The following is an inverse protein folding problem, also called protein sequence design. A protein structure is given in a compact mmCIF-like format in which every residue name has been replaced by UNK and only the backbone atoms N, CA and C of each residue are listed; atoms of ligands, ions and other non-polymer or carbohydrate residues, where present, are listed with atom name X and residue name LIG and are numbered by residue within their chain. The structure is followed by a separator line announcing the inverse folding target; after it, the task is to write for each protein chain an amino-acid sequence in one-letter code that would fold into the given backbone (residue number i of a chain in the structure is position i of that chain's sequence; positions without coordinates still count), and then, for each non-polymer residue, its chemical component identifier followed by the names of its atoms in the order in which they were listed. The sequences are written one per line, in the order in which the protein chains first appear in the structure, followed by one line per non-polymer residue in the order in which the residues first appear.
data_IF_853073125257
#
_entry.id   IF_853073125257
#
_cell.length_a   1.000
_cell.length_b   1.000
_cell.length_c   1.000
_cell.angle_alpha   90.00
_cell.angle_beta   90.00
_cell.angle_gamma   90.00
#
_symmetry.space_group_name_H-M   'P 1'
#
loop_
_entity.id
_entity.type
_entity.pdbx_description
1 polymer ?
#
# COMPACT_ATOMS: atom_id res chain seq x y z
N UNK A 1 -16.07 35.20 5.64
CA UNK A 1 -15.11 33.93 6.40
C UNK A 1 -14.15 34.50 7.32
N UNK A 2 -13.83 34.40 8.43
CA UNK A 2 -12.78 35.07 8.94
C UNK A 2 -11.70 34.37 8.66
N UNK A 3 -10.28 34.84 8.78
CA UNK A 3 -8.84 34.00 8.64
C UNK A 3 -9.03 33.00 9.27
N UNK A 4 -9.29 32.96 10.86
CA UNK A 4 -9.43 31.84 12.08
C UNK A 4 -10.27 31.18 11.29
N UNK A 5 -11.49 31.23 10.38
CA UNK A 5 -12.54 29.96 10.09
C UNK A 5 -11.92 29.50 9.01
N UNK A 6 -10.76 30.05 7.95
CA UNK A 6 -10.27 29.20 7.06
C UNK A 6 -9.40 28.33 7.57
N UNK A 7 -8.48 28.96 8.54
CA UNK A 7 -7.14 27.96 9.07
C UNK A 7 -7.95 26.95 9.50
N UNK A 8 -8.87 27.07 10.18
CA UNK A 8 -9.41 25.54 11.18
C UNK A 8 -10.09 25.15 9.90
N UNK A 9 -10.36 24.87 9.00
CA UNK A 9 -11.52 23.99 8.20
C UNK A 9 -9.81 23.48 7.25
N UNK A 10 -8.94 24.40 7.53
CA UNK A 10 -7.62 23.92 6.10
C UNK A 10 -6.93 22.53 7.45
N UNK A 11 -6.96 22.78 8.21
CA UNK A 11 -6.37 21.53 9.42
C UNK A 11 -7.06 21.01 9.57
N UNK A 12 -8.66 20.99 9.59
CA UNK A 12 -9.39 19.31 9.71
C UNK A 12 -9.46 19.25 8.63
N UNK A 13 -9.42 19.39 7.38
CA UNK A 13 -8.67 18.38 6.12
C UNK A 13 -7.24 17.90 6.06
N UNK A 14 -6.63 18.75 6.69
CA UNK A 14 -5.51 18.14 6.45
C UNK A 14 -4.69 16.82 7.76
N UNK A 15 -5.58 17.12 8.37
CA UNK A 15 -5.22 15.78 9.41
C UNK A 15 -6.04 14.62 9.06
N UNK A 16 -7.21 14.66 8.32
CA UNK A 16 -7.82 13.61 7.43
C UNK A 16 -6.94 13.33 6.64
N UNK A 17 -6.30 14.05 5.58
CA UNK A 17 -5.43 13.62 5.06
C UNK A 17 -4.02 13.02 5.13
N UNK A 18 -3.52 13.53 6.09
CA UNK A 18 -2.28 12.86 7.07
C UNK A 18 -2.53 11.50 7.60
N UNK A 19 -3.92 11.57 8.28
CA UNK A 19 -4.53 10.06 8.98
C UNK A 19 -4.25 9.39 7.67
N UNK A 20 -5.31 10.02 6.60
CA UNK A 20 -5.05 8.45 5.38
C UNK A 20 -3.95 7.84 5.33
N UNK A 21 -2.92 9.31 5.16
CA UNK A 21 -1.50 8.88 4.17
C UNK A 21 -0.49 8.21 5.28
N UNK A 22 -1.05 8.37 6.70
CA UNK A 22 -0.27 7.23 7.37
C UNK A 22 -0.93 5.77 7.28
N UNK A 23 -2.11 5.62 7.54
CA UNK A 23 -2.25 4.69 6.86
C UNK A 23 -2.04 3.60 5.85
N UNK A 24 -1.94 4.82 4.60
CA UNK A 24 -0.95 4.08 3.26
C UNK A 24 0.34 3.62 3.35
N UNK A 25 0.79 4.57 4.54
CA UNK A 25 2.93 4.32 4.90
C UNK A 25 2.88 3.36 5.19
N UNK A 26 1.73 2.39 6.27
CA UNK A 26 1.98 1.94 7.70
C UNK A 26 2.27 0.75 7.37
N UNK A 27 3.12 -0.10 8.04
CA UNK A 27 3.38 -1.68 7.77
C UNK A 27 2.01 -2.29 8.05
N UNK A 28 1.22 -2.15 8.72
CA UNK A 28 0.12 -2.74 8.73
C UNK A 28 -0.57 -2.83 7.65
N UNK A 29 -0.70 -2.11 6.74
CA UNK A 29 -1.41 -2.33 5.79
C UNK A 29 -0.40 -2.99 4.54
N UNK A 30 0.93 -3.12 5.04
CA UNK A 30 2.04 -3.97 4.24
C UNK A 30 1.56 -5.62 4.22
N UNK A 31 1.55 -5.99 6.06
CA UNK A 31 1.15 -7.17 6.59
C UNK A 31 -0.10 -7.74 6.30
N UNK A 32 -1.32 -6.49 6.23
CA UNK A 32 -2.39 -7.04 5.55
C UNK A 32 -2.87 -7.88 4.21
N UNK A 33 -2.38 -7.02 2.99
CA UNK A 33 -2.18 -6.94 1.86
C UNK A 33 -1.33 -8.10 1.44
N UNK A 34 0.32 -8.28 2.33
CA UNK A 34 0.92 -9.66 2.09
C UNK A 34 -0.11 -10.91 2.19
N UNK A 35 -0.62 -10.99 3.05
CA UNK A 35 -1.04 -12.20 3.64
C UNK A 35 -2.58 -11.95 3.10
N UNK A 36 -3.05 -11.52 2.47
CA UNK A 36 -4.20 -11.41 1.38
C UNK A 36 -4.01 -11.86 0.47
N UNK A 37 -2.79 -11.52 -0.20
CA UNK A 37 -1.86 -11.88 -1.58
C UNK A 37 -1.91 -13.05 -1.43
N UNK A 38 -1.17 -13.87 -0.31
CA UNK A 38 -0.68 -14.67 -0.36
C UNK A 38 -1.79 -15.91 -0.09
N UNK A 39 -3.01 -15.69 0.36
CA UNK A 39 -3.61 -16.66 0.97
C UNK A 39 -4.59 -16.46 -0.73
N UNK A 40 -5.05 -15.59 -1.49
CA UNK A 40 -5.62 -15.83 -2.69
C UNK A 40 -4.74 -16.72 -3.68
N UNK A 41 -3.44 -16.44 -3.33
CA UNK A 41 -2.39 -16.80 -4.57
C UNK A 41 -2.48 -18.76 -4.40
N UNK A 42 -2.00 -18.74 -3.20
CA UNK A 42 -2.00 -19.81 -3.07
C UNK A 42 -2.94 -21.06 -2.85
N UNK A 43 -4.51 -20.43 -2.79
CA UNK A 43 -5.59 -20.98 -3.08
C UNK A 43 -6.27 -21.22 -4.06
N UNK A 44 -5.82 -20.57 -5.51
CA UNK A 44 -5.60 -20.27 -6.60
C UNK A 44 -4.88 -21.57 -6.78
N UNK A 45 -3.58 -21.88 -6.38
CA UNK A 45 -2.93 -22.68 -6.81
C UNK A 45 -3.37 -23.92 -6.68
N UNK A 46 -3.67 -24.13 -5.53
CA UNK A 46 -4.45 -25.23 -5.11
C UNK A 46 -5.49 -25.80 -5.84
N UNK A 47 -6.52 -24.87 -6.32
CA UNK A 47 -7.60 -25.64 -6.84
C UNK A 47 -7.00 -25.78 -8.80
N UNK A 48 -5.86 -25.18 -8.69
CA UNK A 48 -5.60 -25.15 -10.64
C UNK A 48 -4.50 -26.33 -10.21
N UNK A 49 -4.29 -27.04 -9.33
CA UNK A 49 -3.74 -28.05 -9.20
C UNK A 49 -2.44 -27.58 -9.36
N UNK A 50 -1.65 -26.38 -9.45
CA UNK A 50 -0.21 -26.32 -10.07
C UNK A 50 1.01 -27.06 -9.21
N UNK A 51 2.09 -27.12 -9.27
CA UNK A 51 3.24 -27.80 -8.36
C UNK A 51 3.11 -26.55 -7.02
N UNK A 52 3.39 -27.06 -6.24
CA UNK A 52 4.32 -26.15 -4.71
C UNK A 52 3.58 -24.86 -4.57
N UNK A 53 2.35 -24.83 -4.53
CA UNK A 53 1.43 -23.96 -4.14
C UNK A 53 1.70 -22.86 -3.20
N UNK A 54 2.11 -23.59 -2.16
CA UNK A 54 2.80 -22.79 -1.42
C UNK A 54 4.26 -22.09 -1.29
N UNK A 55 5.30 -22.01 -2.12
CA UNK A 55 6.42 -22.01 -2.55
C UNK A 55 6.32 -20.57 -3.61
N UNK A 56 5.35 -21.29 -4.57
CA UNK A 56 5.00 -20.49 -5.98
C UNK A 56 4.45 -19.57 -5.44
N UNK A 57 3.73 -19.04 -4.21
CA UNK A 57 3.26 -18.07 -4.09
C UNK A 57 3.88 -17.06 -3.73
N UNK A 58 5.05 -17.51 -3.11
CA UNK A 58 5.99 -15.96 -2.58
C UNK A 58 6.30 -15.14 -3.23
N UNK A 59 6.63 -15.52 -5.04
CA UNK A 59 7.22 -15.14 -6.09
C UNK A 59 6.37 -13.91 -6.34
N UNK A 60 4.73 -13.96 -6.29
CA UNK A 60 4.19 -12.70 -6.93
C UNK A 60 3.89 -12.14 -5.05
N UNK A 61 3.81 -12.77 -3.98
CA UNK A 61 3.56 -11.43 -2.68
C UNK A 61 4.71 -10.98 -2.61
N UNK A 62 5.75 -11.63 -3.17
CA UNK A 62 7.25 -10.76 -2.99
C UNK A 62 7.10 -9.40 -3.79
N UNK A 63 7.02 -9.75 -5.00
CA UNK A 63 6.40 -8.71 -6.26
C UNK A 63 5.73 -7.74 -5.64
N UNK A 64 4.56 -7.56 -5.47
CA UNK A 64 3.16 -7.20 -4.59
C UNK A 64 3.69 -6.19 -3.87
N UNK A 65 4.25 -6.60 -2.66
CA UNK A 65 5.34 -5.76 -1.76
C UNK A 65 5.93 -5.29 -1.86
N UNK A 66 7.24 -5.38 -3.07
CA UNK A 66 8.21 -4.86 -3.59
C UNK A 66 7.77 -3.65 -3.93
N UNK A 67 6.56 -3.93 -4.69
CA UNK A 67 5.90 -2.33 -5.25
C UNK A 67 5.19 -1.26 -4.52
N UNK A 68 5.01 -2.09 -3.15
CA UNK A 68 4.40 -1.32 -2.20
C UNK A 68 5.73 -0.48 -1.48
N UNK A 69 7.06 -0.15 -2.11
CA UNK A 69 8.12 0.15 -1.65
C UNK A 69 8.63 0.70 -2.47
N UNK A 70 9.08 0.69 -4.17
CA UNK A 70 9.63 1.07 -4.70
C UNK A 70 8.64 2.45 -5.27
N UNK A 71 7.30 2.11 -5.67
CA UNK A 71 6.75 2.98 -6.32
C UNK A 71 6.75 4.39 -5.96
N UNK A 72 6.38 4.36 -4.01
CA UNK A 72 6.91 5.65 -3.48
C UNK A 72 8.15 6.54 -3.98
N UNK A 73 9.15 5.55 -4.11
CA UNK A 73 10.48 6.33 -4.22
C UNK A 73 10.50 6.86 -5.62
N UNK A 74 10.03 6.32 -6.12
CA UNK A 74 9.74 6.53 -7.58
C UNK A 74 9.61 7.34 -8.21
N UNK A 75 7.69 8.10 -7.32
CA UNK A 75 7.21 9.22 -7.31
C UNK A 75 7.91 10.44 -6.69
N UNK A 76 8.72 10.46 -5.65
CA UNK A 76 10.06 10.94 -5.03
C UNK A 76 10.87 11.45 -5.83
N UNK A 77 11.08 10.47 -7.04
CA UNK A 77 12.18 10.61 -7.27
C UNK A 77 12.04 11.98 -8.66
N UNK A 78 10.85 11.34 -9.13
CA UNK A 78 10.13 12.17 -10.13
C UNK A 78 9.94 13.94 -10.24
N UNK A 79 9.32 13.77 -8.78
CA UNK A 79 9.10 15.42 -8.36
C UNK A 79 9.73 16.04 -8.41
N UNK A 80 11.31 15.24 -7.81
CA UNK A 80 12.33 16.04 -7.56
C UNK A 80 13.11 16.41 -9.64
N UNK A 81 12.64 16.19 -10.35
CA UNK A 81 13.21 16.44 -11.66
C UNK A 81 11.98 17.58 -11.99
N UNK A 82 10.69 17.73 -12.14
CA UNK A 82 9.76 18.65 -12.19
C UNK A 82 10.15 19.93 -11.42
#
# INVERSE_FOLDING_TARGET
MDLTQRIEAIEERNRKVEADKAWETSLMRRFLVAILTYGVITSFFFVAHLPNPFVNAIVPTLGFLLSTLTVSSVKRWWLKKK
#
